data_IF_909080137378
#
_entry.id   IF_909080137378
#
_cell.length_a   1.000
_cell.length_b   1.000
_cell.length_c   1.000
_cell.angle_alpha   90.00
_cell.angle_beta   90.00
_cell.angle_gamma   90.00
#
_symmetry.space_group_name_H-M   'P 1'
#
loop_
_entity.id
_entity.type
_entity.pdbx_description
1 polymer ?
#
# COMPACT_ATOMS: atom_id res chain seq x y z
N UNK A 1 -7.28 6.62 -28.95
CA UNK A 1 -7.37 5.59 -27.99
C UNK A 1 -5.74 4.94 -27.87
N UNK A 2 -5.51 5.58 -27.26
CA UNK A 2 -3.56 5.75 -27.65
C UNK A 2 -3.05 5.42 -25.87
N UNK A 3 -3.21 4.66 -25.30
CA UNK A 3 -2.43 4.53 -23.54
C UNK A 3 -2.36 3.66 -23.01
N UNK A 4 -2.25 2.26 -23.96
CA UNK A 4 -0.95 1.11 -23.50
C UNK A 4 -0.53 0.95 -24.91
N UNK A 5 0.72 1.64 -24.49
CA UNK A 5 1.73 1.62 -25.56
C UNK A 5 2.75 -0.08 -25.06
N UNK A 6 2.54 -0.20 -24.31
CA UNK A 6 3.35 -2.05 -23.96
C UNK A 6 2.22 -2.96 -23.19
N UNK A 7 2.15 -4.22 -23.25
CA UNK A 7 1.49 -4.85 -22.35
C UNK A 7 1.31 -4.75 -20.87
N UNK A 8 2.41 -4.42 -20.13
CA UNK A 8 2.99 -4.34 -18.90
C UNK A 8 2.00 -2.97 -18.26
N UNK A 9 1.76 -2.05 -19.67
CA UNK A 9 0.58 -1.07 -18.83
C UNK A 9 -0.31 -1.26 -17.70
N UNK A 10 -1.07 -2.23 -18.19
CA UNK A 10 -1.99 -2.63 -16.78
C UNK A 10 -1.19 -3.00 -15.67
N UNK A 11 0.06 -3.47 -15.43
CA UNK A 11 0.38 -4.10 -13.90
C UNK A 11 1.08 -2.87 -13.70
N UNK A 12 1.70 -2.18 -14.41
CA UNK A 12 2.67 -1.32 -14.03
C UNK A 12 2.12 0.16 -13.80
N UNK A 13 0.98 -0.07 -13.76
CA UNK A 13 0.18 1.68 -14.14
C UNK A 13 0.65 2.10 -15.84
N UNK A 14 0.00 2.95 -16.50
CA UNK A 14 0.22 3.50 -17.58
C UNK A 14 1.39 4.79 -17.45
N UNK A 15 1.87 4.76 -18.57
CA UNK A 15 3.40 5.75 -18.35
C UNK A 15 2.44 7.11 -18.30
N UNK A 16 1.17 7.67 -18.57
CA UNK A 16 0.55 8.59 -18.52
C UNK A 16 0.53 9.33 -17.42
N UNK A 17 -0.05 8.56 -16.53
CA UNK A 17 -0.36 8.44 -14.76
C UNK A 17 1.39 8.44 -14.03
N UNK A 18 2.10 7.92 -14.29
CA UNK A 18 3.31 9.01 -13.54
C UNK A 18 3.61 9.50 -14.06
N UNK A 19 3.80 10.19 -15.23
CA UNK A 19 4.01 11.73 -16.11
C UNK A 19 3.02 12.59 -15.08
N UNK A 20 1.65 12.43 -14.59
CA UNK A 20 0.74 13.35 -14.02
C UNK A 20 1.37 13.47 -12.67
N UNK A 21 1.92 13.04 -11.95
CA UNK A 21 2.56 12.47 -10.77
C UNK A 21 3.05 14.02 -10.48
N UNK A 22 2.64 14.94 -9.19
CA UNK A 22 3.58 16.18 -9.25
C UNK A 22 3.78 16.38 -7.52
N UNK A 23 4.13 17.22 -7.64
CA UNK A 23 4.89 17.45 -6.44
C UNK A 23 3.93 18.22 -5.16
N UNK A 24 2.84 18.79 -5.16
CA UNK A 24 1.94 18.93 -4.52
C UNK A 24 1.67 18.19 -3.21
N UNK A 25 1.89 18.74 -2.22
CA UNK A 25 1.16 18.03 -0.93
C UNK A 25 0.02 17.48 -0.60
N UNK A 26 -0.68 18.87 -0.75
CA UNK A 26 -2.39 18.77 -0.80
C UNK A 26 -3.02 17.17 -1.59
N UNK A 27 -2.31 16.86 -2.68
CA UNK A 27 -2.97 15.54 -3.22
C UNK A 27 -2.43 14.68 -3.02
N UNK A 28 -1.60 14.74 -1.75
CA UNK A 28 -1.02 13.64 -1.21
C UNK A 28 -1.85 12.92 0.00
N UNK A 29 -3.02 14.12 0.53
CA UNK A 29 -3.27 13.58 1.97
C UNK A 29 -4.37 12.58 1.75
N UNK A 30 -5.16 12.41 0.07
CA UNK A 30 -5.82 10.80 0.07
C UNK A 30 -5.52 9.94 0.07
N UNK A 31 -3.79 9.79 -0.16
CA UNK A 31 -3.36 8.69 -0.17
C UNK A 31 -2.87 8.35 1.32
N UNK A 32 -2.62 9.40 2.41
CA UNK A 32 -2.36 8.28 3.47
C UNK A 32 -3.41 7.59 3.68
N UNK A 33 -5.10 8.51 3.79
CA UNK A 33 -6.33 7.64 4.76
C UNK A 33 -6.26 6.02 3.18
N UNK A 34 -6.16 6.46 2.39
CA UNK A 34 -5.83 5.06 1.36
C UNK A 34 -5.09 4.03 1.79
N UNK A 35 -3.81 4.53 2.21
CA UNK A 35 -3.15 3.40 2.41
C UNK A 35 -3.50 2.98 4.20
N UNK A 36 -3.40 3.58 4.87
CA UNK A 36 -3.82 3.18 6.44
C UNK A 36 -5.10 2.42 6.10
N UNK A 37 -6.24 2.67 5.68
CA UNK A 37 -7.25 1.78 5.07
C UNK A 37 -7.22 0.35 4.87
N UNK A 38 -6.38 0.85 3.44
CA UNK A 38 -5.77 -0.37 3.00
C UNK A 38 -4.84 -1.69 4.16
N UNK A 39 -3.96 -0.99 5.15
CA UNK A 39 -3.46 -1.85 6.10
C UNK A 39 -3.95 -2.25 7.25
N UNK A 40 -5.03 -1.46 7.93
CA UNK A 40 -5.45 -1.89 9.18
C UNK A 40 -6.78 -2.96 8.62
N UNK A 41 -7.48 -2.49 7.19
CA UNK A 41 -8.04 -3.85 6.52
C UNK A 41 -6.65 -4.83 6.20
N UNK A 42 -6.97 -6.06 5.72
CA UNK A 42 -5.40 -7.01 5.42
C UNK A 42 -5.20 -7.49 6.78
N UNK A 43 -4.99 -7.05 8.15
CA UNK A 43 -4.29 -7.11 9.02
C UNK A 43 -5.12 -8.38 9.71
N UNK A 44 -4.37 -9.37 10.17
CA UNK A 44 -5.20 -10.74 10.56
C UNK A 44 -6.28 -10.30 11.85
N UNK A 45 -6.12 -9.61 12.43
CA UNK A 45 -7.11 -8.99 13.26
C UNK A 45 -7.36 -7.65 13.17
N UNK A 46 -8.60 -7.57 13.37
CA UNK A 46 -9.27 -6.62 12.71
C UNK A 46 -10.28 -5.41 13.21
N UNK A 47 -9.53 -4.63 14.06
CA UNK A 47 -10.48 -3.44 15.01
C UNK A 47 -11.90 -3.24 14.41
N UNK A 48 -12.26 -3.15 13.03
CA UNK A 48 -13.66 -3.06 12.35
C UNK A 48 -14.39 -4.40 13.07
N UNK A 49 -14.11 -5.06 12.80
CA UNK A 49 -14.77 -6.92 13.30
C UNK A 49 -14.70 -6.30 14.61
N UNK A 50 -14.01 -6.42 15.24
CA UNK A 50 -13.84 -6.86 16.60
C UNK A 50 -14.34 -5.37 17.70
N UNK A 51 -14.18 -4.44 16.93
CA UNK A 51 -14.48 -3.19 18.09
C UNK A 51 -15.78 -2.52 17.35
N UNK A 52 -15.78 -2.26 16.23
CA UNK A 52 -16.92 -1.46 15.77
C UNK A 52 -18.31 -2.13 15.46
N UNK A 53 -17.89 -3.44 14.70
CA UNK A 53 -19.16 -4.00 14.23
C UNK A 53 -20.07 -5.35 15.34
N UNK A 54 -19.40 -5.46 15.99
CA UNK A 54 -19.04 -6.58 17.31
C UNK A 54 -19.58 -6.11 18.26
N UNK A 55 -19.75 -4.61 18.51
CA UNK A 55 -20.47 -4.09 19.77
C UNK A 55 -21.12 -2.44 19.64
N UNK A 56 -22.50 -2.86 20.51
CA UNK A 56 -23.66 -1.61 20.22
C UNK A 56 -23.14 -0.91 20.91
N UNK A 57 -22.54 -0.36 21.97
CA UNK A 57 -22.09 0.54 22.73
C UNK A 57 -20.71 1.22 22.29
N UNK A 58 -21.06 2.49 22.73
CA UNK A 58 -19.73 3.67 22.43
C UNK A 58 -19.13 3.79 20.54
N UNK A 59 -20.01 3.35 19.99
CA UNK A 59 -19.95 3.35 18.30
C UNK A 59 -18.97 4.36 17.82
N UNK A 60 -19.78 5.58 17.92
CA UNK A 60 -19.17 6.72 17.64
C UNK A 60 -17.64 7.24 18.00
N UNK A 61 -17.50 7.07 19.01
CA UNK A 61 -15.96 7.65 19.88
C UNK A 61 -15.39 6.37 19.02
N UNK A 62 -15.53 5.29 18.61
CA UNK A 62 -14.72 3.94 18.14
C UNK A 62 -14.21 4.26 17.26
N UNK A 63 -15.74 4.47 16.23
CA UNK A 63 -15.29 5.11 14.77
C UNK A 63 -14.48 6.00 14.74
N UNK A 64 -14.31 6.85 15.31
CA UNK A 64 -13.60 8.35 15.19
C UNK A 64 -12.07 7.89 15.63
N UNK A 65 -12.04 7.28 16.95
CA UNK A 65 -10.40 6.53 16.89
C UNK A 65 -10.24 5.43 15.90
N UNK A 66 -10.61 4.95 15.64
CA UNK A 66 -10.41 4.00 14.55
C UNK A 66 -9.92 5.02 13.28
N UNK A 67 -10.76 6.32 12.97
CA UNK A 67 -10.22 7.07 11.43
C UNK A 67 -9.15 7.43 11.79
N UNK A 68 -8.99 7.90 13.27
CA UNK A 68 -7.48 8.91 13.36
C UNK A 68 -6.51 7.39 13.34
N UNK A 69 -6.17 6.66 13.93
CA UNK A 69 -5.44 5.15 13.64
C UNK A 69 -4.87 4.99 12.19
N UNK A 70 -6.01 4.53 11.19
CA UNK A 70 -5.75 4.28 10.32
C UNK A 70 -5.12 5.64 9.17
N UNK A 71 -5.68 6.74 9.59
CA UNK A 71 -5.22 7.72 8.83
C UNK A 71 -3.09 8.09 9.53
N UNK A 72 -3.27 7.68 10.92
CA UNK A 72 -2.16 7.90 11.75
C UNK A 72 -0.39 6.81 10.50
N UNK A 73 -1.27 5.37 10.41
CA UNK A 73 -0.95 4.49 10.26
C UNK A 73 -0.50 4.47 8.70
N UNK A 74 -1.61 4.92 7.84
CA UNK A 74 -1.36 5.64 6.56
C UNK A 74 -0.21 6.59 6.45
N UNK A 75 -0.01 7.62 7.22
CA UNK A 75 0.88 8.54 6.94
C UNK A 75 2.20 8.33 7.13
N UNK A 76 2.06 7.31 8.06
CA UNK A 76 3.48 6.64 8.55
C UNK A 76 4.11 5.42 7.79
N UNK A 77 3.14 4.98 7.35
CA UNK A 77 3.70 4.05 5.69
C UNK A 77 4.34 4.83 4.93
N UNK A 78 3.32 5.56 4.33
CA UNK A 78 3.71 6.52 3.07
C UNK A 78 4.97 7.03 3.15
N UNK A 79 5.44 7.56 4.35
CA UNK A 79 6.51 8.90 4.95
C UNK A 79 7.84 7.71 5.22
N UNK A 80 7.26 6.66 6.07
CA UNK A 80 8.37 5.45 6.45
C UNK A 80 9.28 5.16 5.40
N UNK A 81 8.39 4.83 4.36
CA UNK A 81 8.51 3.95 3.13
C UNK A 81 9.22 4.64 2.05
N UNK A 82 8.55 5.42 1.78
CA UNK A 82 8.85 5.78 0.25
C UNK A 82 9.85 7.38 1.15
N UNK A 83 10.17 8.21 1.74
CA UNK A 83 11.33 9.29 2.01
C UNK A 83 12.79 8.65 1.91
N UNK A 84 13.05 7.60 2.69
CA UNK A 84 14.26 7.03 2.64
C UNK A 84 14.81 6.35 1.14
N UNK A 85 13.68 5.88 0.70
CA UNK A 85 14.03 5.22 -0.99
C UNK A 85 14.37 6.51 -1.72
N UNK A 86 13.44 7.48 -1.90
CA UNK A 86 13.23 8.84 -2.64
C UNK A 86 14.62 9.69 -1.97
N UNK A 87 15.07 9.48 -1.01
CA UNK A 87 16.53 10.29 -0.56
C UNK A 87 17.68 9.46 -1.25
N UNK A 88 17.89 8.46 -0.74
CA UNK A 88 18.65 7.62 -1.72
C UNK A 88 18.37 7.47 -3.35
N UNK A 89 17.70 7.70 -3.99
CA UNK A 89 17.63 7.85 -5.68
C UNK A 89 18.10 9.30 -5.67
N UNK A 90 17.97 10.30 -4.83
CA UNK A 90 18.54 11.75 -5.13
C UNK A 90 19.75 11.79 -4.50
N UNK A 91 20.16 10.75 -3.46
CA UNK A 91 22.07 10.74 -3.55
C UNK A 91 22.59 10.19 -4.63
N UNK A 92 22.08 8.91 -5.20
CA UNK A 92 22.86 8.47 -6.17
C UNK A 92 22.57 9.41 -7.67
N UNK A 93 21.76 9.90 -7.71
CA UNK A 93 21.38 11.11 -9.12
C UNK A 93 22.30 11.34 -8.80
N UNK A 94 22.76 12.84 -7.47
CA UNK A 94 23.68 13.14 -7.26
C UNK A 94 24.95 13.10 -7.48
N UNK A 95 25.37 12.34 -6.88
CA UNK A 95 26.94 11.79 -7.09
C UNK A 95 27.29 11.25 -8.91
N UNK A 96 25.95 10.87 -9.31
CA UNK A 96 26.16 10.55 -10.42
C UNK A 96 26.23 11.34 -11.66
N UNK A 97 25.84 12.91 -11.53
CA UNK A 97 25.42 13.87 -11.92
C UNK A 97 24.78 13.70 -13.03
N UNK A 98 23.29 13.01 -12.71
CA UNK A 98 22.23 12.73 -13.12
C UNK A 98 20.73 13.32 -12.75
N UNK A 99 20.09 13.35 -13.80
CA UNK A 99 19.06 14.27 -13.78
C UNK A 99 17.96 13.36 -12.98
N UNK A 100 17.38 14.19 -11.47
CA UNK A 100 16.33 13.85 -10.77
C UNK A 100 15.14 15.06 -10.67
N UNK A 101 13.90 14.87 -10.85
CA UNK A 101 13.07 15.46 -11.09
C UNK A 101 12.63 16.52 -9.49
N UNK A 102 13.10 18.06 -8.86
CA UNK A 102 12.32 18.32 -8.18
C UNK A 102 11.23 17.69 -7.47
N UNK A 103 11.12 17.81 -6.23
CA UNK A 103 10.05 17.35 -5.86
C UNK A 103 10.19 15.80 -6.06
N UNK A 104 11.01 15.18 -5.81
CA UNK A 104 10.93 13.45 -6.38
C UNK A 104 10.62 12.76 -4.95
N UNK A 105 10.37 13.26 -4.00
CA UNK A 105 10.12 12.56 -2.26
C UNK A 105 8.57 12.61 -2.46
N UNK A 106 7.84 13.58 -2.70
CA UNK A 106 6.46 13.92 -2.77
C UNK A 106 6.03 13.19 -3.99
N UNK A 107 6.52 13.46 -5.40
CA UNK A 107 6.05 12.03 -6.42
C UNK A 107 6.15 10.68 -5.47
N UNK A 108 7.42 10.34 -5.19
CA UNK A 108 7.36 8.83 -4.94
C UNK A 108 6.53 8.89 -4.12
N UNK A 109 6.25 9.35 -3.11
CA UNK A 109 5.14 9.20 -1.89
C UNK A 109 3.72 8.70 -2.50
N UNK A 110 3.58 9.62 -3.47
CA UNK A 110 2.06 9.42 -4.21
C UNK A 110 2.39 7.80 -5.36
N UNK A 111 3.51 7.65 -5.42
CA UNK A 111 3.06 6.57 -6.53
C UNK A 111 3.37 5.30 -5.42
N UNK A 112 4.06 5.37 -4.36
CA UNK A 112 3.33 4.38 -3.25
C UNK A 112 2.10 4.11 -2.80
N UNK A 113 1.51 5.39 -2.56
CA UNK A 113 -0.07 5.49 -1.88
C UNK A 113 -0.86 4.47 -3.03
N UNK A 114 -0.41 5.06 -4.18
CA UNK A 114 -1.42 4.90 -5.32
C UNK A 114 -1.61 3.30 -5.74
N UNK A 115 -0.13 2.62 -5.54
CA UNK A 115 -0.17 1.34 -5.95
C UNK A 115 -0.92 0.28 -5.36
N UNK A 116 -1.41 0.94 -3.74
CA UNK A 116 -2.16 0.45 -2.84
C UNK A 116 -3.69 0.38 -3.95
N UNK A 117 -3.81 0.94 -4.69
CA UNK A 117 -5.28 0.67 -5.39
C UNK A 117 -5.54 -0.25 -6.23
N UNK A 118 -4.09 -1.11 -6.85
CA UNK A 118 -4.91 -2.08 -7.63
C UNK A 118 -4.87 -3.44 -7.04
N UNK A 119 -4.60 -3.28 -5.27
CA UNK A 119 -4.72 -4.30 -4.82
C UNK A 119 -6.00 -4.22 -3.95
N UNK A 120 -6.70 -2.94 -3.48
CA UNK A 120 -7.65 -2.90 -3.07
C UNK A 120 -9.49 -4.07 -3.32
N UNK A 121 -9.35 -4.43 -4.33
CA UNK A 121 -9.99 -5.64 -4.97
C UNK A 121 -10.37 -6.71 -3.74
N UNK A 122 -8.94 -6.95 -3.43
CA UNK A 122 -8.28 -7.97 -2.84
C UNK A 122 -8.92 -7.86 -1.47
N UNK A 123 -8.93 -6.80 -1.00
CA UNK A 123 -9.01 -6.83 0.44
C UNK A 123 -9.97 -6.70 1.05
N UNK A 124 -11.64 -6.68 0.00
CA UNK A 124 -12.86 -6.71 0.42
C UNK A 124 -12.92 -8.56 0.67
N UNK A 125 -11.70 -9.40 0.24
CA UNK A 125 -11.91 -10.58 0.41
C UNK A 125 -11.10 -11.37 1.48
N UNK A 126 -10.02 -11.05 1.34
CA UNK A 126 -8.86 -11.56 2.29
C UNK A 126 -9.15 -11.20 3.53
N UNK A 127 -9.81 -9.89 3.97
CA UNK A 127 -9.93 -9.54 5.29
C UNK A 127 -10.83 -10.53 6.09
N UNK A 128 -11.19 -10.06 7.33
CA UNK A 128 -12.00 -11.84 8.55
C UNK A 128 -13.26 -11.39 7.94
N UNK A 129 -13.75 -10.74 7.62
CA UNK A 129 -15.36 -10.29 7.26
C UNK A 129 -15.42 -11.21 5.79
N UNK A 130 -14.24 -12.06 4.43
CA UNK A 130 -15.02 -12.02 3.08
C UNK A 130 -15.13 -13.24 2.90
N UNK A 131 -13.95 -14.53 3.07
CA UNK A 131 -14.20 -15.88 2.63
C UNK A 131 -13.12 -16.27 3.69
N UNK A 132 -13.29 -16.84 4.62
CA UNK A 132 -11.91 -18.22 5.37
C UNK A 132 -11.92 -19.33 4.19
N UNK A 133 -10.87 -19.22 3.53
CA UNK A 133 -10.14 -20.12 2.37
C UNK A 133 -11.07 -21.77 2.61
N UNK A 134 -10.86 -21.99 3.54
CA UNK A 134 -11.11 -23.62 4.28
C UNK A 134 -13.11 -23.77 4.20
N UNK A 135 -13.69 -21.88 4.65
CA UNK A 135 -15.23 -21.86 4.06
C UNK A 135 -15.54 -22.49 2.84
N UNK A 136 -14.85 -22.11 1.69
CA UNK A 136 -15.21 -21.89 0.55
C UNK A 136 -15.00 -23.21 -0.14
N UNK A 137 -15.19 -24.44 0.38
CA UNK A 137 -15.51 -26.00 -0.33
C UNK A 137 -16.34 -26.23 0.27
N UNK A 138 -17.79 -25.84 0.93
CA UNK A 138 -18.56 -26.65 1.66
C UNK A 138 -20.27 -26.26 0.19
N UNK A 139 -19.97 -25.16 0.05
CA UNK A 139 -21.08 -24.52 -0.92
C UNK A 139 -21.37 -23.70 -1.47
N UNK A 140 -19.81 -23.09 -1.85
CA UNK A 140 -19.68 -22.12 -3.02
C UNK A 140 -19.32 -22.67 -4.40
N UNK A 141 -20.34 -21.87 -5.70
CA UNK A 141 -20.08 -22.46 -6.67
C UNK A 141 -18.95 -22.25 -7.71
N UNK A 142 -18.27 -23.54 -8.44
CA UNK A 142 -17.28 -23.56 -8.95
C UNK A 142 -16.59 -22.27 -9.53
N UNK A 143 -17.55 -21.36 -9.89
CA UNK A 143 -16.72 -19.77 -10.69
C UNK A 143 -16.51 -19.07 -9.92
N UNK A 144 -17.11 -19.22 -8.49
CA UNK A 144 -16.81 -18.07 -7.90
C UNK A 144 -15.76 -18.52 -7.02
N UNK A 145 -15.03 -19.68 -6.86
CA UNK A 145 -14.18 -20.06 -5.94
C UNK A 145 -13.05 -20.27 -7.21
N UNK A 146 -12.98 -20.23 -8.31
CA UNK A 146 -11.80 -19.61 -9.13
C UNK A 146 -11.51 -18.31 -9.55
N UNK A 147 -12.83 -17.59 -9.17
CA UNK A 147 -12.45 -16.09 -9.09
C UNK A 147 -11.96 -15.68 -8.24
N UNK A 148 -12.15 -16.38 -6.72
CA UNK A 148 -11.86 -16.16 -5.34
C UNK A 148 -10.27 -16.43 -5.19
N UNK A 149 -9.82 -17.79 -5.85
CA UNK A 149 -8.50 -18.26 -6.23
C UNK A 149 -7.49 -17.41 -6.95
N UNK A 150 -8.50 -16.32 -8.23
CA UNK A 150 -7.62 -15.57 -8.76
C UNK A 150 -7.29 -14.39 -8.05
N UNK A 151 -8.02 -14.13 -7.40
CA UNK A 151 -8.03 -12.44 -6.47
C UNK A 151 -6.90 -12.52 -5.22
N UNK A 152 -6.66 -13.84 -4.61
CA UNK A 152 -5.98 -14.45 -3.77
C UNK A 152 -4.66 -14.43 -4.21
N UNK A 153 -4.38 -14.95 -5.22
CA UNK A 153 -3.07 -14.86 -6.33
C UNK A 153 -2.68 -13.52 -6.63
N UNK A 154 -3.59 -12.53 -7.46
CA UNK A 154 -3.39 -11.52 -7.36
C UNK A 154 -2.83 -10.61 -6.27
N UNK A 155 -3.54 -10.71 -4.71
CA UNK A 155 -2.62 -9.98 -3.60
C UNK A 155 -1.29 -10.70 -3.27
N UNK A 156 -0.72 -11.94 -3.66
CA UNK A 156 0.16 -12.07 -3.44
C UNK A 156 1.44 -11.55 -4.79
N UNK A 157 0.91 -11.32 -5.71
CA UNK A 157 1.62 -10.40 -6.95
C UNK A 157 2.29 -9.42 -6.20
N UNK A 158 1.10 -8.56 -5.19
CA UNK A 158 1.75 -7.43 -4.59
C UNK A 158 3.14 -7.28 -4.59
N UNK A 159 3.98 -8.29 -3.73
CA UNK A 159 5.25 -8.44 -3.26
C UNK A 159 5.88 -8.03 -4.67
N UNK A 160 6.06 -8.42 -5.81
CA UNK A 160 6.27 -8.12 -6.88
C UNK A 160 5.91 -6.70 -7.77
N UNK A 161 4.30 -6.91 -8.05
CA UNK A 161 4.10 -5.48 -8.89
C UNK A 161 4.35 -4.24 -8.16
N UNK A 162 4.31 -4.12 -6.90
CA UNK A 162 4.87 -2.72 -6.33
C UNK A 162 5.55 -2.44 -6.17
N UNK A 163 7.16 -2.99 -5.75
CA UNK A 163 8.01 -2.46 -7.14
C UNK A 163 8.40 -1.82 -7.89
N UNK A 164 7.53 -2.69 -8.52
CA UNK A 164 8.01 -2.88 -9.96
C UNK A 164 7.03 -1.31 -10.63
N UNK A 165 5.71 -0.81 -10.06
CA UNK A 165 5.35 0.42 -10.30
C UNK A 165 6.30 1.72 -9.74
N UNK A 166 6.74 1.52 -8.51
CA UNK A 166 7.96 2.25 -7.78
C UNK A 166 9.01 2.50 -8.85
N UNK A 167 9.87 1.28 -8.95
CA UNK A 167 11.25 1.20 -10.20
C UNK A 167 10.47 2.31 -11.58
N UNK A 168 9.11 1.98 -11.93
CA UNK A 168 8.02 2.80 -13.14
C UNK A 168 8.37 3.94 -12.86
N UNK A 169 8.10 4.83 -11.99
CA UNK A 169 8.03 5.99 -11.38
C UNK A 169 9.18 6.51 -11.69
N UNK A 170 10.78 5.74 -11.10
CA UNK A 170 11.86 5.95 -11.05
C UNK A 170 12.48 6.69 -12.26
N UNK A 171 11.92 5.77 -12.98
CA UNK A 171 12.73 5.46 -14.53
C UNK A 171 12.05 6.41 -15.32
N UNK A 172 10.76 7.09 -15.01
CA UNK A 172 9.97 8.47 -16.27
C UNK A 172 10.40 9.60 -15.08
N UNK A 173 11.42 9.83 -13.71
CA UNK A 173 11.46 10.64 -13.37
C UNK A 173 12.41 11.03 -13.01
N UNK A 174 13.65 10.08 -13.69
CA UNK A 174 15.41 10.39 -12.93
C UNK A 174 15.91 9.83 -14.48
N UNK A 175 16.82 10.31 -14.74
CA UNK A 175 18.02 9.46 -15.12
C UNK A 175 19.03 8.56 -14.87
N UNK A 176 18.76 7.77 -13.90
CA UNK A 176 19.57 7.10 -13.30
C UNK A 176 19.66 5.77 -14.44
N UNK A 177 20.85 5.24 -14.22
CA UNK A 177 21.21 4.23 -15.38
C UNK A 177 20.55 2.90 -14.66
N UNK A 178 21.08 1.87 -15.78
CA UNK A 178 20.44 0.45 -15.50
C UNK A 178 21.18 -0.54 -14.18
N UNK A 179 22.20 -0.22 -13.77
CA UNK A 179 22.93 -0.64 -12.53
C UNK A 179 22.39 0.28 -10.71
N UNK A 180 22.13 1.44 -11.13
CA UNK A 180 22.01 2.39 -10.76
C UNK A 180 20.25 1.76 -10.24
N UNK A 181 19.65 1.89 -11.29
CA UNK A 181 18.24 1.54 -10.58
C UNK A 181 18.06 0.01 -10.40
N UNK A 182 18.58 -1.22 -10.67
CA UNK A 182 18.93 -2.41 -10.19
C UNK A 182 19.39 -2.50 -8.46
N UNK A 183 20.25 -1.74 -8.06
CA UNK A 183 20.23 -0.97 -6.74
C UNK A 183 19.53 -0.46 -5.80
N UNK A 184 18.62 0.44 -6.53
CA UNK A 184 17.41 1.26 -5.84
C UNK A 184 16.52 -0.20 -5.75
N UNK A 185 16.20 -1.26 -7.01
CA UNK A 185 15.14 -1.95 -6.96
C UNK A 185 15.39 -2.86 -5.51
N UNK A 186 16.87 -3.34 -5.04
CA UNK A 186 17.15 -4.45 -4.31
C UNK A 186 16.59 -3.34 -2.61
N UNK A 187 17.22 -1.75 -2.90
CA UNK A 187 16.92 -1.41 -1.48
C UNK A 187 15.33 -1.09 -0.96
N UNK A 188 14.65 -1.11 -2.80
CA UNK A 188 13.01 -0.86 -2.37
C UNK A 188 12.59 -2.37 -1.56
N UNK A 189 13.03 -3.51 -2.61
CA UNK A 189 12.57 -4.58 -1.89
C UNK A 189 12.58 -5.11 0.00
N UNK A 190 14.33 -5.00 -0.01
CA UNK A 190 14.46 -4.60 1.66
C UNK A 190 13.79 -4.07 2.54
N UNK A 191 13.94 -2.71 2.05
CA UNK A 191 12.72 -1.77 2.62
C UNK A 191 11.54 -1.93 3.07
N UNK A 192 10.62 -2.72 1.95
CA UNK A 192 9.30 -2.64 2.08
C UNK A 192 9.22 -4.02 2.95
N UNK A 193 10.18 -4.76 3.24
CA UNK A 193 9.55 -6.05 3.97
C UNK A 193 10.04 -5.67 5.60
N UNK A 194 11.24 -4.79 5.53
CA UNK A 194 11.72 -4.13 7.08
C UNK A 194 10.43 -3.53 7.60
N UNK A 195 9.67 -2.47 6.60
CA UNK A 195 8.95 -1.56 7.02
C UNK A 195 7.47 -2.23 6.79
N UNK A 196 7.07 -3.12 6.51
CA UNK A 196 6.29 -3.72 6.57
C UNK A 196 5.50 -4.60 7.81
N UNK A 197 6.93 -4.94 8.13
CA UNK A 197 6.96 -6.06 9.63
C UNK A 197 6.61 -4.35 10.94
N UNK A 198 7.59 -3.42 10.45
CA UNK A 198 6.78 -2.31 11.51
C UNK A 198 5.53 -1.93 11.44
N UNK A 199 5.00 -1.72 10.57
CA UNK A 199 3.86 -0.81 10.36
C UNK A 199 2.58 -2.35 11.05
N UNK A 200 2.94 -3.63 11.01
CA UNK A 200 2.02 -4.66 11.39
C UNK A 200 2.05 -4.51 13.00
N UNK A 201 3.64 -4.22 13.60
CA UNK A 201 3.95 -4.18 14.75
C UNK A 201 2.40 -3.07 15.26
N UNK A 202 2.82 -1.53 14.94
CA UNK A 202 1.70 -0.66 14.67
C UNK A 202 0.48 -0.90 14.94
N UNK A 203 -0.08 -1.38 13.88
CA UNK A 203 -1.44 -1.96 13.60
C UNK A 203 -1.41 -2.94 15.08
N UNK A 204 -0.72 -3.77 15.42
CA UNK A 204 -0.86 -4.88 16.60
C UNK A 204 -0.99 -3.75 18.19
N UNK A 205 -0.35 -3.07 18.14
CA UNK A 205 -0.02 -1.84 18.97
C UNK A 205 -1.49 -1.11 19.16
N UNK A 206 -1.91 -0.93 17.84
CA UNK A 206 -3.48 -0.38 18.08
C UNK A 206 -4.53 -0.99 18.37
N UNK A 207 -4.18 -2.25 18.22
CA UNK A 207 -5.49 -3.25 18.17
C UNK A 207 -5.26 -3.34 20.12
N UNK A 208 -4.16 -3.76 20.63
CA UNK A 208 -4.12 -3.47 22.03
C UNK A 208 -4.99 -2.57 22.70
N UNK A 209 -4.24 -1.30 22.39
CA UNK A 209 -5.02 0.19 22.90
C UNK A 209 -6.35 -0.19 22.83
N UNK A 210 -6.89 -0.69 21.75
CA UNK A 210 -8.82 -0.90 21.76
C UNK A 210 -8.85 -1.56 22.53
N UNK A 211 -8.46 -2.89 22.97
CA UNK A 211 -9.25 -3.79 23.63
C UNK A 211 -8.72 -3.11 24.96
N UNK A 212 -7.29 -2.53 25.29
CA UNK A 212 -7.72 -1.64 26.89
C UNK A 212 -8.38 -1.14 27.40
N UNK A 213 -8.87 -0.20 26.54
CA UNK A 213 -9.89 1.15 26.25
C UNK A 213 -11.29 0.90 26.14
N UNK A 214 -11.83 -0.18 25.43
CA UNK A 214 -12.83 -0.60 25.38
C UNK A 214 -12.97 -2.38 26.17
N UNK A 215 -12.84 -2.20 27.10
CA UNK A 215 -12.92 -3.87 27.78
C UNK A 215 -13.03 -4.87 26.93
N UNK A 216 -11.85 -5.49 25.99
CA UNK A 216 -12.36 -6.19 25.17
C UNK A 216 -11.02 -7.17 25.72
N UNK A 217 -11.20 -7.94 26.98
CA UNK A 217 -10.40 -9.12 27.58
C UNK A 217 -10.45 -10.19 26.37
#
# INVERSE_FOLDING_TARGET
MEQLKSGWDLFLLPRAWHKRLNASLISLVPGFVLVGFFNVLSHSRSILNDFILGTASGVVQKTLLFVITFIIIGFLDVFCFAWPIADLCKYIAKRSNKFIKQGFNVIFMKSYAYSHLLFYPVLLIVNPTGLELEKLGQETNSITQIVIIALYVWALLQILIQPGILLRTISIKSKLNFSEKLLVALAIFIWMNLEGQVIRYVIDLAYKMFGSMYDFI
#
